data_IF_775894285216
#
_entry.id   IF_775894285216
#
_cell.length_a   1.000
_cell.length_b   1.000
_cell.length_c   1.000
_cell.angle_alpha   90.00
_cell.angle_beta   90.00
_cell.angle_gamma   90.00
#
_symmetry.space_group_name_H-M   'P 1'
#
loop_
_entity.id
_entity.type
_entity.pdbx_description
1 polymer ?
#
# COMPACT_ATOMS: atom_id res chain seq x y z
N UNK A 1 -16.53 -12.14 -14.83
CA UNK A 1 -16.18 -12.66 -13.66
C UNK A 1 -15.81 -11.39 -12.49
N UNK A 2 -16.03 -11.40 -11.48
CA UNK A 2 -16.31 -9.73 -10.56
C UNK A 2 -14.63 -10.02 -9.48
N UNK A 3 -13.86 -9.10 -10.14
CA UNK A 3 -12.42 -8.99 -8.98
C UNK A 3 -12.57 -7.72 -8.67
N UNK A 4 -12.61 -8.03 -7.36
CA UNK A 4 -12.61 -6.83 -6.24
C UNK A 4 -10.95 -7.01 -5.39
N UNK A 5 -10.05 -6.36 -5.95
CA UNK A 5 -8.67 -6.01 -5.05
C UNK A 5 -8.96 -5.46 -4.06
N UNK A 6 -8.42 -5.78 -2.71
CA UNK A 6 -8.65 -5.40 -1.74
C UNK A 6 -6.97 -5.29 -0.50
N UNK A 7 -7.01 -3.88 -0.75
CA UNK A 7 -5.28 -3.87 0.24
C UNK A 7 -5.56 -4.30 1.62
N UNK A 8 -5.07 -4.72 2.49
CA UNK A 8 -5.39 -5.01 3.93
C UNK A 8 -3.68 -4.37 4.60
N UNK A 9 -3.96 -3.12 4.75
CA UNK A 9 -2.88 -1.82 5.75
C UNK A 9 -3.58 -1.99 7.24
N UNK A 10 -2.23 -2.54 8.09
CA UNK A 10 -2.55 -2.29 9.37
C UNK A 10 -0.91 -2.96 9.71
N UNK A 11 -1.02 -2.90 11.11
CA UNK A 11 0.26 -3.00 12.33
C UNK A 11 1.23 -1.91 12.40
N UNK A 12 1.36 -1.63 13.64
CA UNK A 12 2.34 -0.04 14.01
C UNK A 12 3.65 -0.27 12.68
N UNK A 13 4.36 -1.28 12.79
CA UNK A 13 5.68 -0.77 11.94
C UNK A 13 6.58 -0.46 12.98
N UNK A 14 6.62 -1.25 14.08
CA UNK A 14 7.80 -0.74 15.16
C UNK A 14 9.34 -1.94 14.51
N UNK A 15 9.25 -2.20 13.54
CA UNK A 15 10.80 -2.77 13.26
C UNK A 15 10.99 -1.21 12.35
N UNK A 16 10.21 -0.48 12.29
CA UNK A 16 10.81 0.78 11.20
C UNK A 16 11.07 1.86 12.22
N UNK A 17 10.82 1.46 13.30
CA UNK A 17 10.85 2.39 14.33
C UNK A 17 12.76 3.01 13.97
N UNK A 18 12.52 4.96 14.41
CA UNK A 18 11.70 5.92 14.93
C UNK A 18 11.26 6.58 13.64
N UNK A 19 10.80 5.93 12.00
CA UNK A 19 10.42 6.38 11.10
C UNK A 19 8.86 5.98 10.70
N UNK A 20 8.14 4.55 11.49
CA UNK A 20 7.02 4.13 11.94
C UNK A 20 6.64 4.77 13.45
N UNK A 21 5.23 6.01 13.22
CA UNK A 21 4.98 6.24 14.41
C UNK A 21 3.30 6.40 14.69
N UNK A 22 2.31 5.82 15.60
CA UNK A 22 1.25 6.26 15.50
C UNK A 22 0.65 6.96 14.24
N UNK A 23 1.12 8.52 14.76
CA UNK A 23 0.58 9.52 13.76
C UNK A 23 1.30 9.47 12.06
N UNK A 24 2.30 8.58 12.25
CA UNK A 24 2.73 8.25 10.87
C UNK A 24 2.79 6.78 10.62
N UNK A 25 1.75 6.00 10.39
CA UNK A 25 1.91 4.94 9.71
C UNK A 25 2.48 4.37 8.88
N UNK A 26 3.51 3.22 8.89
CA UNK A 26 4.35 2.56 8.03
C UNK A 26 3.83 2.81 6.43
N UNK A 27 2.59 2.70 6.33
CA UNK A 27 1.54 2.65 4.82
C UNK A 27 2.10 3.75 4.06
N UNK A 28 2.62 4.84 4.85
CA UNK A 28 2.82 6.01 4.26
C UNK A 28 3.89 6.67 4.39
N UNK A 29 4.79 5.54 4.43
CA UNK A 29 6.05 6.22 4.66
C UNK A 29 6.50 6.52 3.30
N UNK A 30 7.22 7.96 2.70
CA UNK A 30 7.82 7.79 1.34
C UNK A 30 9.05 7.10 1.48
N UNK A 31 9.11 6.46 -0.01
CA UNK A 31 9.98 5.85 -0.71
C UNK A 31 10.87 6.39 -1.35
N UNK A 32 12.35 6.16 -1.14
CA UNK A 32 13.45 6.96 -1.89
C UNK A 32 13.37 7.22 -3.34
N UNK A 33 12.66 6.12 -3.67
CA UNK A 33 12.02 6.14 -5.58
C UNK A 33 10.92 6.94 -5.82
N UNK A 34 10.11 7.85 -4.79
CA UNK A 34 8.98 8.47 -4.46
C UNK A 34 7.73 7.27 -4.32
N UNK A 35 6.86 8.34 -4.19
CA UNK A 35 5.51 7.69 -3.85
C UNK A 35 5.41 6.94 -2.05
N UNK A 36 4.66 6.32 -1.93
CA UNK A 36 4.24 5.56 -0.56
C UNK A 36 4.15 3.57 -1.06
N UNK A 37 4.77 3.08 0.31
CA UNK A 37 4.30 2.08 0.31
C UNK A 37 2.80 1.56 -0.26
N UNK A 38 1.62 2.31 0.46
CA UNK A 38 0.37 1.69 -0.34
C UNK A 38 -0.04 2.44 -1.38
N UNK A 39 0.67 3.30 -1.86
CA UNK A 39 0.86 4.13 -3.70
C UNK A 39 1.14 2.88 -4.15
N UNK A 40 2.48 2.38 -4.27
CA UNK A 40 2.89 1.23 -4.79
C UNK A 40 1.96 0.26 -4.38
N UNK A 41 1.57 -0.32 -3.47
CA UNK A 41 0.37 -1.56 -3.82
C UNK A 41 -0.69 -1.21 -4.68
N UNK A 42 -1.28 0.29 -4.58
CA UNK A 42 -2.65 0.41 -4.76
C UNK A 42 -2.45 0.51 -6.61
N UNK A 43 -1.17 1.03 -7.11
CA UNK A 43 -1.03 0.76 -8.20
C UNK A 43 -0.76 -0.52 -8.86
N UNK A 44 -0.23 -1.63 -8.19
CA UNK A 44 -0.43 -2.76 -8.32
C UNK A 44 -1.75 -3.80 -8.84
N UNK A 45 -2.70 -3.22 -7.87
CA UNK A 45 -3.76 -3.64 -7.43
C UNK A 45 -4.73 -3.38 -8.37
N UNK A 46 -4.56 -1.95 -9.41
CA UNK A 46 -5.67 -1.68 -10.52
C UNK A 46 -5.05 -2.73 -11.87
N UNK A 47 -3.86 -2.72 -11.68
CA UNK A 47 -3.84 -3.87 -13.25
C UNK A 47 -4.36 -4.88 -13.52
N UNK A 48 -5.09 -5.49 -11.95
CA UNK A 48 -6.11 -6.41 -11.55
C UNK A 48 -7.20 -6.38 -12.15
N UNK A 49 -8.02 -5.11 -11.70
CA UNK A 49 -8.98 -4.56 -12.10
C UNK A 49 -9.32 -4.95 -13.40
N UNK A 50 -8.34 -3.99 -14.54
CA UNK A 50 -7.88 -4.17 -15.52
C UNK A 50 -8.36 -5.44 -16.67
N UNK A 51 -7.77 -6.76 -15.94
CA UNK A 51 -8.22 -7.74 -16.59
C UNK A 51 -9.21 -8.53 -16.50
N UNK A 52 -9.93 -7.88 -14.93
CA UNK A 52 -11.24 -8.43 -14.55
C UNK A 52 -12.32 -7.88 -15.60
N UNK A 53 -12.51 -7.40 -16.35
CA UNK A 53 -13.12 -6.45 -17.20
C UNK A 53 -13.43 -6.82 -18.80
N UNK A 54 -12.15 -7.30 -19.31
CA UNK A 54 -11.87 -8.40 -20.50
C UNK A 54 -12.30 -9.40 -20.19
#
# INVERSE_FOLDING_TARGET
MNIVPVIISGGVGSRLWPISRALHPKSFIPLPEGGTLIGKSYACAVRIDVFGRT
#
